data_IF_517633743219
#
_entry.id   IF_517633743219
#
_cell.length_a   1.000
_cell.length_b   1.000
_cell.length_c   1.000
_cell.angle_alpha   90.00
_cell.angle_beta   90.00
_cell.angle_gamma   90.00
#
_symmetry.space_group_name_H-M   'P 1'
#
loop_
_entity.id
_entity.type
_entity.pdbx_description
1 polymer ?
#
# COMPACT_ATOMS: atom_id res chain seq x y z
N UNK A 1 -10.88 -31.63 -1.13
CA UNK A 1 -9.88 -31.06 0.26
C UNK A 1 -9.34 -32.29 1.10
N UNK A 2 -10.20 -33.28 1.07
CA UNK A 2 -9.52 -34.33 1.93
C UNK A 2 -8.13 -34.42 0.94
N UNK A 3 -8.15 -34.70 -0.47
CA UNK A 3 -7.19 -35.29 -1.09
C UNK A 3 -6.14 -34.16 -1.13
N UNK A 4 -6.21 -33.15 -0.77
CA UNK A 4 -5.31 -32.04 -0.41
C UNK A 4 -4.68 -32.31 0.60
N UNK A 5 -5.68 -32.77 1.89
CA UNK A 5 -5.39 -32.54 3.51
C UNK A 5 -4.17 -33.82 3.12
N UNK A 6 -4.95 -35.02 3.09
CA UNK A 6 -3.77 -36.46 2.55
C UNK A 6 -2.63 -36.38 1.81
N UNK A 7 -2.54 -35.74 0.95
CA UNK A 7 -1.23 -35.22 0.09
C UNK A 7 0.04 -34.19 1.10
N UNK A 8 -1.02 -33.18 1.84
CA UNK A 8 0.25 -32.29 2.43
C UNK A 8 0.71 -33.51 3.68
N UNK A 9 -0.38 -33.93 4.19
CA UNK A 9 0.51 -34.91 5.68
C UNK A 9 1.69 -36.32 4.89
N UNK A 10 1.36 -36.41 3.47
CA UNK A 10 2.42 -37.40 3.20
C UNK A 10 3.50 -36.94 3.00
N UNK A 11 3.50 -35.54 2.39
CA UNK A 11 4.42 -34.84 1.80
C UNK A 11 5.50 -34.21 2.94
N UNK A 12 4.90 -33.83 4.16
CA UNK A 12 5.20 -32.52 5.10
C UNK A 12 4.77 -32.97 6.62
N UNK A 13 5.69 -33.54 7.43
CA UNK A 13 5.09 -34.00 8.97
C UNK A 13 5.24 -32.71 9.38
N UNK A 14 4.11 -31.84 9.47
CA UNK A 14 3.77 -30.87 10.26
C UNK A 14 2.98 -30.41 11.39
N UNK A 15 3.18 -30.19 12.87
CA UNK A 15 2.28 -30.41 13.86
C UNK A 15 1.73 -29.15 14.41
N UNK A 16 1.78 -27.77 13.09
CA UNK A 16 0.22 -26.69 13.41
C UNK A 16 -0.07 -26.48 11.78
N UNK A 17 -1.08 -25.74 11.69
CA UNK A 17 -1.67 -25.34 10.87
C UNK A 17 -2.40 -23.84 11.29
N UNK A 18 -1.92 -22.72 10.21
CA UNK A 18 -1.91 -20.92 10.65
C UNK A 18 -2.78 -20.97 10.05
N UNK A 19 -4.41 -20.88 9.85
CA UNK A 19 -5.02 -20.39 8.63
C UNK A 19 -5.53 -18.38 9.03
N UNK A 20 -4.87 -18.21 7.78
CA UNK A 20 -4.60 -16.58 7.71
C UNK A 20 -5.72 -16.17 6.56
N UNK A 21 -6.38 -17.00 6.12
CA UNK A 21 -7.56 -16.29 4.92
C UNK A 21 -9.05 -16.80 6.05
N UNK A 22 -9.61 -17.92 7.13
CA UNK A 22 -10.75 -17.57 7.53
C UNK A 22 -11.73 -17.76 6.52
N UNK A 23 -11.47 -18.76 5.46
CA UNK A 23 -12.39 -18.77 4.34
C UNK A 23 -13.32 -20.56 4.62
N UNK A 24 -14.14 -20.84 3.88
CA UNK A 24 -14.86 -22.08 4.25
C UNK A 24 -13.86 -23.41 3.73
N UNK A 25 -12.90 -23.20 2.69
CA UNK A 25 -11.89 -23.70 2.45
C UNK A 25 -10.90 -24.26 3.36
N UNK A 26 -10.38 -22.83 3.69
CA UNK A 26 -9.26 -23.22 5.24
C UNK A 26 -9.73 -23.75 6.53
N UNK A 27 -11.29 -23.54 6.72
CA UNK A 27 -11.80 -23.75 8.02
C UNK A 27 -12.25 -25.43 7.98
N UNK A 28 -12.50 -25.87 6.54
CA UNK A 28 -12.76 -27.50 6.58
C UNK A 28 -11.47 -27.97 7.07
N UNK A 29 -9.90 -27.48 5.86
CA UNK A 29 -8.83 -28.27 6.66
C UNK A 29 -7.99 -28.15 7.72
N UNK A 30 -8.81 -26.82 8.34
CA UNK A 30 -8.63 -26.87 9.71
C UNK A 30 -8.67 -27.70 10.88
N UNK A 31 -10.59 -28.19 10.12
CA UNK A 31 -11.30 -29.45 10.85
C UNK A 31 -10.59 -30.55 10.34
N UNK A 32 -9.98 -31.30 9.67
CA UNK A 32 -9.37 -32.01 9.69
C UNK A 32 -7.92 -31.99 10.13
N UNK A 33 -7.21 -30.94 10.34
CA UNK A 33 -6.19 -30.95 11.02
C UNK A 33 -6.61 -31.00 12.28
N UNK A 34 -7.28 -31.03 13.35
CA UNK A 34 -7.86 -30.95 14.14
C UNK A 34 -7.94 -32.53 14.91
N UNK A 35 -8.82 -33.04 13.37
CA UNK A 35 -9.16 -34.57 13.86
C UNK A 35 -8.13 -35.43 14.19
N UNK A 36 -6.75 -34.86 13.46
CA UNK A 36 -5.67 -35.77 13.18
C UNK A 36 -4.35 -35.12 14.16
N UNK A 37 -4.73 -34.76 15.31
CA UNK A 37 -4.37 -34.25 16.25
C UNK A 37 -3.03 -32.85 16.36
N UNK A 38 -3.52 -31.90 15.18
CA UNK A 38 -2.58 -30.94 14.87
C UNK A 38 -3.24 -29.77 15.31
N UNK A 39 -2.33 -28.93 15.69
CA UNK A 39 -2.56 -27.90 16.36
C UNK A 39 -2.81 -26.95 15.30
N UNK A 40 -4.24 -26.26 15.17
CA UNK A 40 -5.08 -25.11 14.49
C UNK A 40 -5.21 -23.84 15.49
N UNK A 41 -4.45 -22.83 14.35
CA UNK A 41 -4.65 -20.97 14.37
C UNK A 41 -5.32 -20.71 13.71
N UNK A 42 -6.44 -19.89 14.35
CA UNK A 42 -7.09 -19.11 12.89
C UNK A 42 -7.11 -17.46 12.91
N UNK A 43 -6.66 -16.57 12.34
CA UNK A 43 -6.86 -15.33 12.39
C UNK A 43 -8.38 -14.53 13.29
N UNK A 44 -7.72 -13.61 13.71
CA UNK A 44 -8.80 -12.75 13.86
C UNK A 44 -9.09 -11.87 12.68
N UNK A 45 -9.79 -11.87 12.09
CA UNK A 45 -9.84 -10.39 11.26
C UNK A 45 -10.74 -9.40 11.41
N UNK A 46 -10.90 -9.03 12.68
CA UNK A 46 -11.37 -8.01 13.44
C UNK A 46 -12.47 -7.80 12.60
N UNK A 47 -13.99 -8.45 12.42
CA UNK A 47 -15.19 -8.13 11.26
C UNK A 47 -16.18 -6.87 12.29
N UNK A 48 -15.52 -7.49 13.81
CA UNK A 48 -16.77 -6.49 14.68
C UNK A 48 -16.10 -5.47 14.94
N UNK A 49 -14.47 -5.13 15.22
CA UNK A 49 -14.06 -3.72 15.28
C UNK A 49 -14.30 -2.69 13.56
N UNK A 50 -14.33 -3.69 12.28
CA UNK A 50 -14.28 -3.57 11.22
C UNK A 50 -15.80 -2.43 11.15
N UNK A 51 -17.12 -3.28 11.57
CA UNK A 51 -18.53 -3.02 11.54
C UNK A 51 -18.48 -2.11 12.36
N UNK A 52 -18.12 -1.59 13.25
CA UNK A 52 -18.03 -0.55 13.97
C UNK A 52 -17.58 0.72 13.73
N UNK A 53 -16.51 0.32 12.73
CA UNK A 53 -15.60 1.47 12.76
C UNK A 53 -16.54 2.04 11.88
N UNK A 54 -17.77 1.42 10.27
CA UNK A 54 -17.68 2.04 9.28
C UNK A 54 -18.90 1.50 9.26
N UNK A 55 -19.72 1.96 10.94
CA UNK A 55 -21.12 2.41 10.66
C UNK A 55 -21.41 3.49 9.90
N UNK A 56 -22.80 4.04 9.54
CA UNK A 56 -23.32 4.75 9.40
C UNK A 56 -23.47 5.71 10.37
N UNK A 57 -24.23 5.08 11.44
CA UNK A 57 -24.40 6.08 12.86
C UNK A 57 -24.09 5.41 13.72
N UNK A 58 -24.00 5.86 14.92
CA UNK A 58 -22.53 5.61 16.10
C UNK A 58 -21.73 4.92 15.77
N UNK A 59 -21.17 5.17 15.19
CA UNK A 59 -19.56 5.41 14.98
C UNK A 59 -18.46 5.39 15.59
N UNK A 60 -17.85 4.08 15.96
CA UNK A 60 -16.82 3.76 17.17
C UNK A 60 -15.22 4.37 15.96
N UNK A 61 -14.80 5.13 16.24
CA UNK A 61 -13.67 5.55 15.49
C UNK A 61 -12.34 5.06 16.70
N UNK A 62 -11.85 4.21 16.14
CA UNK A 62 -10.80 3.43 17.14
C UNK A 62 -9.76 2.70 16.09
N UNK A 63 -8.45 2.86 16.58
CA UNK A 63 -7.90 2.69 15.55
C UNK A 63 -7.83 0.91 15.60
N UNK A 64 -7.92 0.01 14.97
CA UNK A 64 -8.01 -1.67 14.48
C UNK A 64 -6.30 -1.39 14.85
N UNK A 65 -6.43 -2.78 15.38
CA UNK A 65 -5.23 -3.80 15.00
C UNK A 65 -4.54 -4.01 13.34
N UNK A 66 -3.69 -3.73 13.37
CA UNK A 66 -2.78 -3.62 11.99
C UNK A 66 -3.23 -5.21 11.31
N UNK A 67 -3.23 -5.84 10.05
CA UNK A 67 -3.16 -7.40 9.56
C UNK A 67 -1.62 -7.96 10.19
N UNK A 68 -0.40 -7.36 9.83
CA UNK A 68 -0.02 -7.99 10.41
C UNK A 68 0.18 -8.32 12.00
N UNK A 69 -0.06 -7.43 12.60
CA UNK A 69 -0.58 -7.87 14.27
C UNK A 69 -1.06 -8.86 14.79
N UNK A 70 -2.41 -9.09 13.24
CA UNK A 70 -3.00 -10.25 13.64
C UNK A 70 -2.71 -11.80 13.16
N UNK A 71 -1.59 -11.18 11.90
CA UNK A 71 -0.92 -12.54 11.73
C UNK A 71 0.42 -13.18 12.96
N UNK A 72 1.06 -12.30 13.78
CA UNK A 72 1.76 -12.63 14.59
C UNK A 72 1.03 -13.32 15.89
N UNK A 73 -0.57 -12.53 15.82
CA UNK A 73 -1.08 -13.35 16.89
C UNK A 73 -1.29 -14.69 16.44
N UNK A 74 -1.70 -14.91 15.74
CA UNK A 74 -1.98 -16.39 14.51
C UNK A 74 -1.24 -17.37 15.19
N UNK A 75 -0.07 -16.67 14.73
CA UNK A 75 1.54 -17.57 15.33
C UNK A 75 1.55 -18.08 16.85
N UNK A 76 1.56 -16.85 17.47
CA UNK A 76 1.79 -17.06 19.08
C UNK A 76 1.23 -17.46 19.93
N UNK A 77 -0.57 -17.81 18.68
CA UNK A 77 -1.38 -19.08 19.43
C UNK A 77 -1.18 -20.46 19.65
N UNK A 78 -0.46 -20.75 18.83
CA UNK A 78 0.25 -22.51 18.83
C UNK A 78 1.38 -22.73 19.32
N UNK A 79 2.31 -21.35 19.79
CA UNK A 79 3.92 -21.80 20.46
C UNK A 79 4.46 -20.82 19.52
N UNK A 80 4.10 -20.42 18.35
CA UNK A 80 5.54 -19.85 17.33
C UNK A 80 5.46 -18.49 17.35
N UNK A 81 6.37 -17.54 18.50
CA UNK A 81 6.51 -16.17 18.82
C UNK A 81 7.22 -15.79 17.09
N UNK A 82 6.90 -15.05 16.76
CA UNK A 82 7.17 -14.11 15.27
C UNK A 82 7.91 -12.76 15.88
N UNK A 83 9.17 -12.64 16.06
CA UNK A 83 10.02 -11.34 16.06
C UNK A 83 9.94 -10.61 14.97
N UNK A 84 10.12 -9.14 14.93
CA UNK A 84 10.17 -8.25 14.70
C UNK A 84 11.66 -7.58 14.12
N UNK A 85 11.93 -8.76 13.54
CA UNK A 85 13.00 -8.51 12.50
C UNK A 85 13.19 -7.62 10.97
N UNK A 86 12.02 -7.71 10.50
CA UNK A 86 11.97 -6.91 9.11
C UNK A 86 12.30 -5.64 9.22
N UNK A 87 13.77 -5.49 8.15
CA UNK A 87 13.91 -3.88 8.28
C UNK A 87 13.73 -3.84 7.14
N UNK A 88 12.98 -4.32 5.97
CA UNK A 88 13.30 -4.03 4.21
C UNK A 88 13.43 -5.47 3.80
N UNK A 89 13.38 -5.10 2.55
CA UNK A 89 13.42 -6.27 1.55
C UNK A 89 15.34 -6.13 0.91
N UNK A 90 16.05 -4.87 1.14
CA UNK A 90 17.19 -4.78 1.10
C UNK A 90 18.14 -4.44 2.77
N UNK A 91 17.41 -4.60 3.50
CA UNK A 91 18.32 -5.15 4.91
C UNK A 91 17.98 -3.14 5.76
N UNK A 92 18.46 -2.99 6.16
CA UNK A 92 18.73 -1.57 6.88
C UNK A 92 19.29 -0.37 6.25
N UNK A 93 18.87 0.50 5.87
CA UNK A 93 18.99 1.87 5.04
C UNK A 93 19.42 1.57 3.65
N UNK A 94 19.33 -0.26 3.30
CA UNK A 94 20.26 -0.26 2.02
C UNK A 94 19.14 -0.14 0.71
N UNK A 95 19.12 0.38 -0.32
CA UNK A 95 19.20 0.70 -1.73
C UNK A 95 19.34 -0.90 -2.53
N UNK A 96 18.44 -1.24 -3.45
CA UNK A 96 18.99 -2.45 -4.29
C UNK A 96 20.12 -1.84 -5.21
N UNK A 97 20.80 -2.61 -6.13
CA UNK A 97 22.11 -2.44 -6.64
C UNK A 97 21.30 -1.81 -8.05
N UNK A 98 21.56 -0.72 -8.66
CA UNK A 98 21.52 0.27 -9.40
C UNK A 98 21.27 -0.44 -10.80
N UNK A 99 21.88 -1.53 -10.50
CA UNK A 99 21.79 -2.62 -12.19
C UNK A 99 20.48 -3.44 -11.80
N UNK A 100 19.75 -3.69 -10.91
CA UNK A 100 18.71 -3.93 -10.69
C UNK A 100 17.23 -3.42 -11.43
N UNK A 101 17.42 -1.84 -11.31
CA UNK A 101 16.61 -0.78 -12.35
C UNK A 101 16.84 -0.63 -13.46
N UNK A 102 18.05 -1.13 -14.50
CA UNK A 102 18.83 0.14 -14.88
C UNK A 102 18.03 -0.20 -16.47
N UNK A 103 17.12 -1.35 -16.48
CA UNK A 103 16.39 -1.84 -17.54
C UNK A 103 15.04 -0.73 -17.57
N UNK A 104 15.09 0.50 -16.42
CA UNK A 104 13.90 1.29 -16.20
C UNK A 104 14.96 2.89 -16.95
N UNK A 105 15.54 2.81 -15.74
CA UNK A 105 16.62 4.30 -16.32
C UNK A 105 17.71 4.24 -15.29
N UNK A 106 18.36 5.59 -15.97
CA UNK A 106 19.85 5.56 -15.43
C UNK A 106 19.81 5.53 -14.19
N UNK A 107 21.25 4.74 -13.18
CA UNK A 107 21.16 5.33 -11.84
C UNK A 107 20.80 6.99 -11.20
N UNK A 108 20.69 7.02 -10.57
CA UNK A 108 19.96 8.00 -9.94
C UNK A 108 21.70 8.98 -9.59
N UNK A 109 21.56 10.64 -10.05
CA UNK A 109 22.82 11.29 -9.83
C UNK A 109 22.56 11.77 -8.45
N UNK A 110 23.73 12.34 -7.78
CA UNK A 110 23.51 13.36 -6.50
C UNK A 110 22.62 14.39 -6.76
N UNK A 111 22.18 15.16 -6.13
CA UNK A 111 21.03 16.12 -6.27
C UNK A 111 19.85 16.06 -7.05
N UNK A 112 19.70 14.66 -7.82
CA UNK A 112 18.32 14.32 -8.43
C UNK A 112 17.32 13.95 -7.26
N UNK A 113 15.87 14.64 -7.36
CA UNK A 113 15.24 14.27 -6.34
C UNK A 113 14.48 13.49 -7.38
N UNK A 114 14.01 12.08 -6.94
CA UNK A 114 12.79 11.29 -7.35
C UNK A 114 11.33 11.24 -6.30
N UNK A 115 10.99 11.07 -7.20
CA UNK A 115 9.56 10.93 -7.03
C UNK A 115 8.79 9.83 -7.36
N UNK A 116 8.07 8.89 -6.89
CA UNK A 116 7.04 8.05 -7.08
C UNK A 116 5.91 8.73 -7.19
N UNK A 117 4.88 8.24 -8.38
CA UNK A 117 2.97 8.48 -7.98
C UNK A 117 2.22 7.68 -8.27
N UNK A 118 1.89 6.76 -7.37
CA UNK A 118 1.01 5.86 -7.80
C UNK A 118 -0.70 6.04 -7.48
N UNK A 119 -1.22 6.84 -8.83
CA UNK A 119 -2.68 7.43 -8.44
C UNK A 119 -3.57 6.53 -8.77
N UNK A 120 -3.45 5.62 -8.36
CA UNK A 120 -4.63 4.37 -8.88
C UNK A 120 -5.13 3.67 -7.50
N UNK A 121 -6.67 2.81 -7.59
CA UNK A 121 -6.75 1.81 -6.71
C UNK A 121 -8.21 0.82 -7.15
N UNK A 122 -7.86 0.10 -6.53
CA UNK A 122 -9.07 -0.78 -7.29
C UNK A 122 -10.32 -0.54 -7.67
N UNK A 123 -10.58 0.75 -5.98
CA UNK A 123 -12.42 1.17 -6.17
C UNK A 123 -12.42 2.64 -5.98
N UNK A 124 -13.19 3.02 -6.62
CA UNK A 124 -13.59 4.55 -6.86
C UNK A 124 -13.10 5.16 -5.40
N UNK A 125 -13.96 4.96 -4.19
CA UNK A 125 -13.85 5.49 -3.36
C UNK A 125 -12.35 5.45 -2.37
N UNK A 126 -11.60 4.90 -3.24
CA UNK A 126 -9.76 5.16 -3.06
C UNK A 126 -9.17 5.83 -3.91
N UNK A 127 -9.76 6.74 -4.85
CA UNK A 127 -9.06 7.04 -6.25
C UNK A 127 -9.41 8.33 -5.74
N UNK A 128 -7.76 9.12 -5.59
CA UNK A 128 -8.33 10.78 -5.47
C UNK A 128 -8.42 11.89 -7.06
N UNK A 129 -9.22 12.54 -7.43
CA UNK A 129 -9.82 12.88 -8.34
C UNK A 129 -8.49 12.94 -9.50
N UNK A 130 -8.59 12.47 -10.62
CA UNK A 130 -7.12 12.32 -11.15
C UNK A 130 -7.16 13.74 -12.12
N UNK A 131 -8.01 14.55 -12.38
CA UNK A 131 -7.60 16.18 -12.81
C UNK A 131 -7.16 16.90 -11.67
N UNK A 132 -7.19 16.46 -10.56
CA UNK A 132 -6.43 17.21 -9.28
C UNK A 132 -5.08 16.58 -8.93
N UNK A 133 -4.86 15.10 -9.13
CA UNK A 133 -3.82 14.34 -9.10
C UNK A 133 -2.83 14.95 -9.75
N UNK A 134 -3.31 15.47 -11.56
CA UNK A 134 -2.66 15.88 -12.47
C UNK A 134 -1.94 17.36 -12.29
N UNK A 135 -2.70 18.08 -11.63
CA UNK A 135 -2.11 19.56 -10.56
C UNK A 135 -1.34 19.06 -9.80
N UNK A 136 -1.17 17.83 -8.96
CA UNK A 136 0.11 17.54 -8.09
C UNK A 136 0.95 17.28 -8.91
N UNK A 137 1.26 16.70 -9.51
CA UNK A 137 1.87 15.76 -10.99
C UNK A 137 3.03 17.08 -11.67
N UNK A 138 2.43 18.06 -12.11
CA UNK A 138 2.30 19.36 -12.36
C UNK A 138 3.06 20.11 -11.63
N UNK A 139 3.02 20.66 -10.42
CA UNK A 139 3.86 21.38 -9.60
C UNK A 139 5.02 20.83 -9.27
N UNK A 140 4.74 19.53 -8.82
CA UNK A 140 6.12 18.62 -8.59
C UNK A 140 6.97 18.50 -9.66
N UNK A 141 6.60 18.33 -11.25
CA UNK A 141 7.63 18.73 -12.12
C UNK A 141 8.22 19.69 -12.74
N UNK A 142 7.66 20.80 -11.77
CA UNK A 142 8.34 22.13 -12.08
C UNK A 142 9.36 22.53 -10.68
N UNK A 143 9.86 21.43 -10.06
CA UNK A 143 10.67 21.68 -9.11
C UNK A 143 11.69 21.21 -9.80
N UNK A 144 13.13 22.45 -9.71
CA UNK A 144 13.79 21.87 -10.63
C UNK A 144 14.76 20.48 -10.07
N UNK A 145 15.17 20.12 -10.73
CA UNK A 145 16.18 18.59 -10.98
C UNK A 145 15.42 17.63 -10.19
N UNK A 146 14.23 17.26 -10.38
CA UNK A 146 13.38 16.16 -10.00
C UNK A 146 12.54 15.64 -11.42
N UNK A 147 12.60 14.36 -11.34
CA UNK A 147 12.26 13.23 -12.12
C UNK A 147 11.18 12.63 -11.19
N UNK A 148 9.71 12.41 -12.21
CA UNK A 148 8.81 11.49 -11.67
C UNK A 148 8.18 10.40 -12.09
N UNK A 149 8.22 8.91 -11.46
CA UNK A 149 7.88 7.83 -12.02
C UNK A 149 6.38 7.63 -11.19
N UNK A 150 5.56 7.33 -12.75
CA UNK A 150 4.02 7.06 -12.66
C UNK A 150 4.34 5.53 -12.72
N UNK A 151 3.10 4.62 -11.85
CA UNK A 151 2.85 3.86 -11.36
C UNK A 151 1.13 3.57 -11.86
N UNK A 152 1.15 2.58 -12.74
CA UNK A 152 0.11 1.83 -12.79
C UNK A 152 -0.06 0.79 -12.91
N UNK A 153 -1.30 0.34 -13.58
CA UNK A 153 -1.68 -1.01 -14.27
C UNK A 153 -2.58 -0.77 -15.49
N UNK A 154 -3.07 -2.03 -16.42
CA UNK A 154 -3.78 -2.13 -17.23
C UNK A 154 -3.90 -0.99 -17.79
N UNK A 155 -4.95 -0.85 -19.41
CA UNK A 155 -4.70 0.11 -20.56
C UNK A 155 -5.05 1.65 -19.66
N UNK A 156 -6.06 1.73 -19.31
CA UNK A 156 -6.86 2.53 -19.05
C UNK A 156 -6.15 3.93 -18.03
N UNK A 157 -5.29 3.31 -17.31
CA UNK A 157 -4.16 3.64 -16.32
C UNK A 157 -3.12 4.40 -17.26
N UNK A 158 -2.43 3.75 -18.10
CA UNK A 158 -1.39 3.78 -18.90
C UNK A 158 -1.68 5.17 -19.77
N UNK A 159 -3.03 4.83 -20.58
CA UNK A 159 -3.16 6.13 -21.04
C UNK A 159 -3.38 7.25 -20.46
N UNK A 160 -3.68 6.96 -19.20
CA UNK A 160 -3.66 8.79 -18.49
C UNK A 160 -2.19 8.89 -17.75
N UNK A 161 -1.29 8.07 -18.23
CA UNK A 161 -0.01 8.16 -17.15
C UNK A 161 1.13 8.46 -18.73
N UNK A 162 0.79 7.84 -19.30
CA UNK A 162 1.61 8.52 -20.77
C UNK A 162 1.34 9.72 -21.01
N UNK A 163 -0.18 10.10 -21.68
CA UNK A 163 -0.41 11.60 -21.30
C UNK A 163 0.27 12.23 -20.49
N UNK A 164 0.34 12.69 -18.97
CA UNK A 164 0.86 12.96 -18.36
C UNK A 164 2.73 13.27 -18.43
N UNK A 165 3.26 11.56 -18.84
CA UNK A 165 4.47 11.92 -19.50
C UNK A 165 4.94 12.81 -20.61
N UNK A 166 3.68 12.69 -21.74
CA UNK A 166 4.45 13.39 -22.54
C UNK A 166 4.36 14.95 -22.52
N UNK A 167 3.25 14.98 -21.36
CA UNK A 167 3.09 16.87 -21.05
C UNK A 167 3.94 17.64 -20.14
N UNK A 168 4.54 16.74 -19.61
CA UNK A 168 5.58 16.92 -18.12
C UNK A 168 6.70 16.92 -18.40
N UNK A 169 7.65 17.18 -18.64
CA UNK A 169 9.17 17.42 -18.57
C UNK A 169 10.20 16.38 -17.45
N UNK A 170 10.43 15.49 -17.50
CA UNK A 170 11.18 14.79 -16.18
C UNK A 170 10.10 13.90 -15.47
N UNK A 171 8.89 13.91 -16.19
CA UNK A 171 7.83 12.40 -15.69
C UNK A 171 8.02 11.27 -16.92
N UNK A 172 7.94 10.12 -15.88
CA UNK A 172 8.06 8.55 -16.98
C UNK A 172 6.94 8.24 -16.51
N UNK A 173 6.42 7.81 -17.25
CA UNK A 173 4.97 6.51 -17.19
C UNK A 173 5.88 5.04 -17.08
N UNK A 174 5.74 4.13 -15.74
CA UNK A 174 6.13 2.52 -16.28
C UNK A 174 4.73 1.84 -16.14
N UNK A 175 3.53 2.79 -16.41
CA UNK A 175 2.20 1.78 -16.59
C UNK A 175 1.98 1.01 -17.96
N UNK A 176 1.84 -0.17 -17.70
CA UNK A 176 1.45 -1.18 -18.88
C UNK A 176 2.99 -1.77 -19.44
N UNK A 177 4.33 -1.27 -18.74
CA UNK A 177 5.45 -1.57 -19.33
C UNK A 177 5.67 -2.68 -18.26
N UNK A 178 6.25 -3.84 -18.78
CA UNK A 178 6.75 -5.47 -18.28
C UNK A 178 8.16 -5.39 -17.77
N UNK A 179 8.46 -4.28 -16.87
CA UNK A 179 9.87 -4.43 -15.80
C UNK A 179 10.10 -5.63 -15.00
N UNK A 180 8.79 -6.17 -14.95
CA UNK A 180 8.52 -6.97 -13.55
C UNK A 180 8.86 -6.11 -12.04
N UNK A 181 8.10 -6.68 -11.20
CA UNK A 181 8.28 -6.30 -9.99
C UNK A 181 10.15 -6.61 -9.42
N UNK A 182 10.83 -7.20 -8.84
CA UNK A 182 12.11 -6.91 -8.85
C UNK A 182 12.85 -5.70 -9.22
N UNK A 183 13.03 -5.31 -11.08
CA UNK A 183 13.28 -3.99 -10.91
C UNK A 183 12.38 -2.93 -10.78
N UNK A 184 10.97 -3.21 -10.58
CA UNK A 184 10.37 -1.70 -10.06
C UNK A 184 10.44 -1.12 -8.63
N UNK A 185 10.72 -2.97 -7.60
CA UNK A 185 10.89 -2.07 -6.22
C UNK A 185 12.47 -1.90 -5.93
N UNK A 186 13.18 -2.52 -7.13
CA UNK A 186 14.67 -1.94 -6.85
C UNK A 186 14.58 -0.38 -7.51
N UNK A 187 13.44 0.08 -8.34
CA UNK A 187 13.92 1.09 -8.51
C UNK A 187 13.24 1.83 -7.34
N UNK A 188 12.12 1.65 -6.59
CA UNK A 188 11.36 2.19 -5.49
C UNK A 188 12.20 2.50 -4.69
N UNK A 189 12.88 1.38 -4.57
CA UNK A 189 14.49 1.62 -2.73
C UNK A 189 14.99 2.93 -3.02
N UNK A 190 15.18 3.79 -4.39
CA UNK A 190 15.80 4.77 -4.71
C UNK A 190 15.05 6.13 -4.67
N UNK A 191 13.54 5.98 -4.85
CA UNK A 191 12.66 6.70 -4.54
C UNK A 191 12.88 7.78 -3.19
N UNK A 192 13.00 8.86 -3.77
CA UNK A 192 12.96 10.12 -2.04
C UNK A 192 11.54 9.81 -1.51
N UNK A 193 10.36 10.24 -2.16
CA UNK A 193 9.13 9.47 -1.54
C UNK A 193 7.58 8.93 -2.47
N UNK A 194 7.39 8.24 -2.35
CA UNK A 194 6.06 7.91 -2.77
C UNK A 194 5.25 8.60 -2.73
N UNK A 195 3.97 8.89 -3.77
CA UNK A 195 2.85 9.39 -3.52
C UNK A 195 2.02 8.33 -3.90
N UNK A 196 0.89 7.72 -3.06
CA UNK A 196 0.03 6.67 -3.26
C UNK A 196 -1.27 6.76 -2.65
N UNK A 197 -2.30 5.94 -3.35
CA UNK A 197 -3.35 5.52 -2.86
C UNK A 197 -3.25 4.79 -1.92
N UNK A 198 -4.62 4.39 -0.64
CA UNK A 198 -4.09 3.84 -0.22
C UNK A 198 -4.76 1.78 -1.28
N UNK A 199 -3.44 1.56 -1.35
CA UNK A 199 -3.19 0.40 -2.84
C UNK A 199 -2.23 -0.28 -2.31
N UNK A 200 -2.16 -1.33 -3.33
CA UNK A 200 -0.88 -2.06 -3.14
C UNK A 200 0.86 -1.62 -3.13
N UNK A 201 0.73 -0.04 -4.10
CA UNK A 201 1.81 0.69 -4.19
C UNK A 201 2.49 1.35 -3.00
N UNK A 202 1.58 1.57 -1.99
CA UNK A 202 1.81 1.83 -0.57
C UNK A 202 2.42 0.71 -0.08
N UNK A 203 2.07 -0.10 0.03
CA UNK A 203 2.71 -1.03 0.73
C UNK A 203 4.14 -1.60 0.25
N UNK A 204 4.29 -1.88 -1.36
CA UNK A 204 5.14 -2.08 -1.47
C UNK A 204 6.43 -1.28 -1.39
N UNK A 205 5.96 0.41 -1.66
CA UNK A 205 7.16 1.16 -1.06
C UNK A 205 7.62 1.18 0.43
N UNK A 206 7.06 0.60 1.11
CA UNK A 206 6.94 0.18 2.48
C UNK A 206 7.70 -1.12 2.89
N UNK A 207 7.48 -1.81 1.70
CA UNK A 207 8.82 -2.99 1.95
C UNK A 207 10.02 -2.69 1.63
N UNK A 208 10.79 -1.71 1.15
CA UNK A 208 11.58 -1.23 0.53
C UNK A 208 12.52 -0.31 1.50
N UNK A 209 11.39 0.49 2.29
CA UNK A 209 11.57 1.41 3.38
C UNK A 209 11.53 3.07 2.77
N UNK A 210 10.74 3.54 1.20
CA UNK A 210 10.80 4.44 0.73
C UNK A 210 9.42 5.05 1.57
N UNK A 211 9.61 6.20 2.27
CA UNK A 211 8.34 7.22 2.62
C UNK A 211 7.50 7.37 1.91
N UNK A 212 6.29 7.22 2.55
CA UNK A 212 5.21 7.26 1.37
C UNK A 212 3.96 8.71 2.07
N UNK A 213 3.50 9.63 1.29
CA UNK A 213 2.55 10.26 1.28
C UNK A 213 1.30 9.84 1.01
N UNK A 214 0.33 8.85 1.71
CA UNK A 214 -0.38 8.28 1.41
C UNK A 214 -1.73 8.89 1.94
N UNK A 215 -2.95 9.25 0.43
CA UNK A 215 -3.94 9.39 0.73
C UNK A 215 -5.08 8.85 0.62
N UNK A 216 -6.19 8.85 1.86
CA UNK A 216 -7.72 8.45 2.11
C UNK A 216 -8.76 8.90 2.19
N UNK A 217 -9.39 8.57 1.32
CA UNK A 217 -10.76 8.72 0.80
C UNK A 217 -11.64 7.93 2.05
N UNK A 218 -12.64 7.03 1.13
CA UNK A 218 -13.55 6.11 1.84
C UNK A 218 -13.22 5.44 2.58
N UNK A 219 -12.20 5.27 2.99
CA UNK A 219 -11.40 4.13 3.77
C UNK A 219 -10.53 5.17 5.18
N UNK A 220 -10.07 4.59 5.78
CA UNK A 220 -9.40 4.96 7.15
C UNK A 220 -7.78 4.38 7.41
N UNK A 221 -6.60 4.81 7.58
CA UNK A 221 -5.65 4.25 8.08
C UNK A 221 -6.44 3.33 9.60
N UNK A 222 -7.51 3.65 10.61
CA UNK A 222 -7.74 3.13 11.58
C UNK A 222 -8.54 1.45 10.96
N UNK A 223 -8.01 1.33 10.02
CA UNK A 223 -8.99 -0.17 9.40
C UNK A 223 -7.82 -0.99 9.79
N UNK A 224 -6.47 -0.94 9.91
CA UNK A 224 -5.64 -1.21 9.94
C UNK A 224 -4.50 -2.03 8.86
N UNK A 225 -4.45 -0.96 7.81
CA UNK A 225 -3.57 -0.93 6.43
C UNK A 225 -2.97 -0.07 6.45
N UNK A 226 -2.38 0.62 7.48
CA UNK A 226 -1.52 2.19 7.02
C UNK A 226 -0.41 0.86 6.45
N UNK A 227 0.25 1.14 6.08
CA UNK A 227 1.94 1.28 5.02
C UNK A 227 2.99 0.71 6.36
N UNK A 228 3.63 -0.12 6.24
CA UNK A 228 4.42 -0.94 7.40
C UNK A 228 5.33 -0.08 7.89
N UNK A 229 6.14 0.72 9.04
CA UNK A 229 7.21 2.27 9.67
C UNK A 229 6.74 3.36 8.40
N UNK A 230 5.18 3.49 7.69
CA UNK A 230 4.84 4.88 7.44
C UNK A 230 4.46 5.71 8.66
N UNK A 231 5.15 7.27 8.59
CA UNK A 231 4.33 8.24 9.41
C UNK A 231 3.21 8.40 9.46
N UNK A 232 2.72 8.88 10.06
CA UNK A 232 1.32 9.51 10.30
C UNK A 232 0.92 10.63 10.03
N UNK A 233 1.78 11.58 10.03
CA UNK A 233 1.95 12.80 9.12
C UNK A 233 1.91 12.81 8.01
N UNK A 234 2.19 12.04 7.35
CA UNK A 234 2.46 11.54 5.90
C UNK A 234 1.05 11.29 5.13
N UNK A 235 -0.13 11.14 6.22
CA UNK A 235 -1.27 11.10 5.72
C UNK A 235 -2.26 11.82 5.38
N UNK A 236 -2.62 12.22 4.02
CA UNK A 236 -3.19 13.13 3.87
C UNK A 236 -4.75 12.26 3.57
N UNK A 237 -5.67 13.08 3.96
CA UNK A 237 -7.09 12.55 4.60
C UNK A 237 -7.56 13.99 5.11
N UNK A 238 -9.22 13.85 4.75
CA UNK A 238 -10.06 14.80 5.46
C UNK A 238 -10.89 14.41 6.65
N UNK A 239 -10.65 15.24 7.74
CA UNK A 239 -11.79 14.83 8.97
C UNK A 239 -13.45 14.69 8.93
N UNK A 240 -13.75 13.74 8.52
CA UNK A 240 -15.31 13.99 8.11
C UNK A 240 -15.75 12.55 8.48
N UNK A 241 -17.51 13.10 9.45
CA UNK A 241 -17.97 11.81 10.07
C UNK A 241 -18.53 10.15 9.65
N UNK A 242 -18.51 10.81 8.41
CA UNK A 242 -18.77 9.56 7.48
C UNK A 242 -17.99 8.65 6.66
N UNK A 243 -16.20 9.05 7.46
CA UNK A 243 -15.59 8.38 7.12
C UNK A 243 -15.02 7.21 8.46
N UNK A 244 -14.44 6.10 7.76
CA UNK A 244 -14.39 5.47 6.90
C UNK A 244 -15.96 4.38 6.17
N UNK A 245 -16.51 5.21 5.26
CA UNK A 245 -17.72 4.34 5.04
C UNK A 245 -17.44 3.16 4.49
N UNK A 246 -16.36 2.34 4.37
CA UNK A 246 -15.98 1.27 3.55
C UNK A 246 -14.80 1.24 4.37
N UNK A 247 -14.26 -0.59 4.30
CA UNK A 247 -13.38 -0.80 4.76
C UNK A 247 -12.62 -1.29 3.82
N UNK A 248 -12.72 -1.40 2.59
CA UNK A 248 -12.06 -1.43 1.49
C UNK A 248 -12.45 -0.68 0.11
N UNK A 249 -13.26 0.45 0.30
CA UNK A 249 -13.51 1.34 -0.47
C UNK A 249 -14.35 0.63 -1.37
N UNK A 250 -14.60 -0.50 -1.72
CA UNK A 250 -15.42 -0.86 -2.76
C UNK A 250 -17.52 -0.20 -2.65
N UNK A 251 -17.85 0.36 -1.05
CA UNK A 251 -18.94 0.92 -1.60
C UNK A 251 -19.11 1.99 -2.27
N UNK A 252 -19.97 2.48 -2.76
CA UNK A 252 -20.06 3.44 -3.91
C UNK A 252 -20.73 4.95 -2.53
N UNK A 253 -20.25 5.91 -2.71
CA UNK A 253 -20.12 7.08 -1.79
C UNK A 253 -21.50 7.27 -1.60
N UNK A 254 -22.47 7.47 -0.86
CA UNK A 254 -23.59 7.41 0.19
C UNK A 254 -24.35 9.05 0.04
N UNK A 255 -23.25 9.46 -0.31
CA UNK A 255 -23.43 11.25 -0.67
C UNK A 255 -23.27 11.75 -1.96
N UNK A 256 -22.71 10.68 -2.82
CA UNK A 256 -22.91 11.09 -4.13
C UNK A 256 -21.54 11.90 -4.53
N UNK A 257 -20.94 12.30 -3.79
CA UNK A 257 -20.26 13.79 -4.25
C UNK A 257 -18.02 13.66 -3.64
N UNK A 258 -18.62 12.47 -3.06
CA UNK A 258 -16.98 11.95 -2.67
C UNK A 258 -15.79 12.66 -1.90
N UNK A 259 -16.23 13.57 -1.57
CA UNK A 259 -16.19 15.09 -0.64
C UNK A 259 -14.46 15.05 0.04
N UNK A 260 -14.96 13.18 0.37
CA UNK A 260 -13.48 12.77 1.17
C UNK A 260 -11.95 13.12 0.36
N UNK A 261 -12.55 13.36 -0.82
CA UNK A 261 -11.25 12.91 -1.35
C UNK A 261 -11.31 14.25 -2.68
N UNK A 262 -12.24 14.89 -3.09
CA UNK A 262 -12.44 15.89 -3.77
C UNK A 262 -11.90 16.82 -3.26
N UNK A 263 -11.97 17.39 -1.77
CA UNK A 263 -11.90 18.05 -0.84
C UNK A 263 -10.06 18.04 -0.42
N UNK A 264 -9.51 17.24 -0.43
CA UNK A 264 -8.15 17.55 -0.37
C UNK A 264 -7.30 18.15 -1.56
N UNK A 265 -6.71 19.24 -1.03
CA UNK A 265 -6.17 20.34 -1.74
C UNK A 265 -4.79 19.39 -2.20
N UNK A 266 -4.15 20.03 -3.55
CA UNK A 266 -3.12 19.68 -4.10
C UNK A 266 -2.06 19.90 -3.60
N UNK A 267 -2.22 21.24 -3.09
CA UNK A 267 -0.90 21.63 -2.22
C UNK A 267 -0.60 20.90 -0.80
N UNK A 268 -1.93 20.56 0.09
CA UNK A 268 -1.55 19.78 0.99
C UNK A 268 -0.49 18.58 0.33
N UNK A 269 -0.90 17.73 -0.65
CA UNK A 269 -0.30 16.57 -1.13
C UNK A 269 1.46 17.04 -1.25
N UNK A 270 1.66 18.27 -2.23
CA UNK A 270 2.66 18.81 -2.26
C UNK A 270 3.90 19.12 -0.90
N UNK A 271 2.76 19.62 -0.38
CA UNK A 271 4.05 20.41 1.07
C UNK A 271 4.21 18.97 1.84
N UNK A 272 3.68 18.06 1.91
CA UNK A 272 4.38 16.66 2.63
C UNK A 272 5.49 16.39 1.78
N UNK A 273 4.75 16.08 -0.05
CA UNK A 273 6.32 15.15 -0.43
C UNK A 273 7.26 15.62 -0.40
N UNK A 274 7.22 17.69 -0.70
CA UNK A 274 8.25 18.16 -0.41
C UNK A 274 9.40 18.32 0.64
N UNK A 275 8.81 18.22 1.67
CA UNK A 275 9.55 17.63 3.40
C UNK A 275 10.50 16.10 3.29
N UNK A 276 10.24 15.40 2.41
CA UNK A 276 11.22 14.36 2.12
C UNK A 276 12.08 14.48 0.62
N UNK A 277 12.11 15.38 0.35
CA UNK A 277 12.89 15.64 -1.04
C UNK A 277 14.77 16.28 -0.46
N UNK A 278 15.39 16.08 -0.90
CA UNK A 278 16.51 16.41 -0.85
C UNK A 278 16.85 17.93 -0.85
N UNK A 279 17.66 19.13 -0.23
CA UNK A 279 18.20 20.07 -0.77
C UNK A 279 18.53 20.51 -2.55
N UNK A 280 17.81 21.68 -3.11
CA UNK A 280 18.56 22.18 -4.20
C UNK A 280 20.41 21.92 -4.25
N UNK A 281 20.68 21.51 -5.13
CA UNK A 281 22.31 21.51 -5.89
C UNK A 281 22.43 23.23 -5.38
N UNK A 282 22.71 23.52 -4.71
CA UNK A 282 23.57 24.74 -4.56
C UNK A 282 22.93 25.39 -3.20
N UNK A 283 21.86 25.44 -2.39
CA UNK A 283 21.67 26.37 -1.74
C UNK A 283 22.73 25.57 -0.72
#
# INVERSE_FOLDING_TARGET
LWQLFAELREKFAFDGFIDLHDVLRTKLLGLFCRLHGIKVSVINKGRRGKRALTRRHSKVLLPLQSTRARYRQAFHRIGLPVTNCFHGLYGDSAAAPAEAYAAICRPKSGGTRWIGIAPFAKHEGKIYPVDLMEKVVGTLAAIPDTEIFLFGGGEKEAQVLDGWAKRYRGVRSLAGKRYGFPAELALVSHIDVMVSMDSANMHLASLVGTPVVSIWGATHPYCGFKGWRQSEDDMVQLPMTCRPCSVFGQKPCFRGDYLCLRGISPQSIVDRVVRHLPPARGS
#
